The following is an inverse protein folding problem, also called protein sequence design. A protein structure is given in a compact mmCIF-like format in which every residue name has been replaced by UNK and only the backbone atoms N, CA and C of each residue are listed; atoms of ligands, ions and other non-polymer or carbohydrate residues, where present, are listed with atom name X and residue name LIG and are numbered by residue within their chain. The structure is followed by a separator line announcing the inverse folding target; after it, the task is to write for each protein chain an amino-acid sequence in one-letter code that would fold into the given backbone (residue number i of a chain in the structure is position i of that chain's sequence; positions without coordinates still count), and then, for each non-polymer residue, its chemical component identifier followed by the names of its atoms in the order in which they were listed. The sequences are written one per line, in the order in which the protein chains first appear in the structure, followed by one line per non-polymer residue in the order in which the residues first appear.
data_IF_257133124928
#
_entry.id   IF_257133124928
#
_cell.length_a   1.000
_cell.length_b   1.000
_cell.length_c   1.000
_cell.angle_alpha   90.00
_cell.angle_beta   90.00
_cell.angle_gamma   90.00
#
_symmetry.space_group_name_H-M   'P 1'
#
loop_
_entity.id
_entity.type
_entity.pdbx_description
1 polymer ?
#
# COMPACT_ATOMS: atom_id res chain seq x y z
N UNK A 1 14.56 -2.12 17.30
CA UNK A 1 13.67 -3.28 16.83
C UNK A 1 12.35 -3.04 17.66
N UNK A 2 11.75 -3.73 18.94
CA UNK A 2 10.91 -3.55 19.76
C UNK A 2 10.01 -2.39 19.26
N UNK A 3 10.29 -1.11 19.67
CA UNK A 3 9.98 -0.04 19.03
C UNK A 3 9.21 0.61 17.48
N UNK A 4 10.01 -0.08 16.50
CA UNK A 4 9.82 -0.03 15.20
C UNK A 4 8.88 -1.38 14.74
N UNK A 5 8.29 -2.26 15.77
CA UNK A 5 7.13 -3.21 15.36
C UNK A 5 6.14 -2.27 16.04
N UNK A 6 6.07 -1.76 17.06
CA UNK A 6 4.66 -0.97 17.62
C UNK A 6 4.48 0.23 17.03
N UNK A 7 5.41 0.95 15.71
CA UNK A 7 5.15 1.40 14.95
C UNK A 7 4.42 1.04 13.87
N UNK A 8 4.95 0.03 13.19
CA UNK A 8 4.82 -0.76 11.94
C UNK A 8 3.30 -1.42 12.38
N UNK A 9 2.87 -2.10 13.42
CA UNK A 9 1.51 -2.29 13.80
C UNK A 9 0.82 -1.21 13.77
N UNK A 10 0.41 -0.25 13.77
CA UNK A 10 -0.42 1.10 12.93
C UNK A 10 -1.49 1.17 12.25
N UNK A 11 -2.60 1.15 12.02
CA UNK A 11 -3.41 0.83 11.14
C UNK A 11 -3.15 1.57 9.77
N UNK A 12 -2.36 3.20 10.00
CA UNK A 12 -2.00 4.04 8.69
C UNK A 12 -0.30 3.27 8.42
N UNK A 13 0.10 2.20 8.81
CA UNK A 13 1.57 1.75 8.15
C UNK A 13 1.54 0.55 7.94
N UNK A 14 0.86 -0.48 8.82
CA UNK A 14 1.18 -1.74 8.38
C UNK A 14 -0.18 -2.49 7.69
N UNK A 15 -0.97 -1.93 7.62
CA UNK A 15 -2.37 -2.71 6.94
C UNK A 15 -3.02 -2.81 5.54
N UNK A 16 -2.08 -2.25 4.69
CA UNK A 16 -2.70 -2.06 3.26
C UNK A 16 -2.41 -3.46 2.93
N UNK A 17 -1.59 -4.30 2.72
CA UNK A 17 -1.91 -5.57 2.16
C UNK A 17 -2.73 -6.26 2.82
N UNK A 18 -3.32 -6.38 3.97
CA UNK A 18 -4.68 -7.12 4.28
C UNK A 18 -5.48 -6.37 3.70
N UNK A 19 -5.82 -4.95 4.12
CA UNK A 19 -6.93 -4.01 3.31
C UNK A 19 -7.38 -4.48 2.01
N UNK A 20 -5.96 -4.82 0.77
CA UNK A 20 -6.27 -4.88 -0.76
C UNK A 20 -7.07 -6.34 -0.68
N UNK A 21 -6.15 -7.42 0.43
CA UNK A 21 -7.06 -8.48 0.12
C UNK A 21 -8.34 -8.64 0.38
N UNK A 22 -8.70 -8.14 1.68
CA UNK A 22 -10.10 -8.40 2.27
C UNK A 22 -10.93 -7.56 0.86
N UNK A 23 -10.79 -6.44 0.50
CA UNK A 23 -10.94 -5.89 -0.50
C UNK A 23 -11.10 -6.69 -2.15
N UNK A 24 -10.36 -7.77 -2.18
CA UNK A 24 -10.93 -8.52 -3.39
C UNK A 24 -11.41 -9.46 -2.94
N UNK A 25 -11.59 -10.36 -1.91
CA UNK A 25 -12.16 -10.97 -1.48
C UNK A 25 -13.81 -10.74 -1.34
N UNK A 26 -14.02 -9.44 -1.12
CA UNK A 26 -15.56 -8.87 -0.94
C UNK A 26 -15.69 -8.42 -2.45
N UNK A 27 -14.96 -8.16 -3.11
CA UNK A 27 -15.47 -8.14 -4.51
C UNK A 27 -15.77 -9.78 -5.08
N UNK A 28 -15.04 -10.55 -5.00
CA UNK A 28 -15.01 -12.01 -5.71
C UNK A 28 -16.78 -12.69 -5.46
N UNK A 29 -16.97 -12.16 -3.45
CA UNK A 29 -18.25 -12.62 -3.13
C UNK A 29 -19.01 -11.78 -3.93
N UNK A 30 -19.31 -10.57 -3.67
CA UNK A 30 -20.39 -10.07 -4.54
C UNK A 30 -21.22 -10.80 -5.85
N UNK A 31 -19.33 -11.33 -6.74
CA UNK A 31 -19.76 -11.59 -7.48
C UNK A 31 -20.20 -13.36 -7.86
N UNK A 32 -20.31 -13.86 -6.81
CA UNK A 32 -20.69 -14.88 -6.50
C UNK A 32 -19.55 -16.03 -6.92
N UNK A 33 -18.40 -15.83 -7.36
CA UNK A 33 -17.07 -16.15 -7.62
C UNK A 33 -16.76 -16.22 -9.73
N UNK A 34 -17.81 -15.59 -9.97
CA UNK A 34 -17.95 -15.69 -11.74
C UNK A 34 -16.74 -15.04 -11.66
N UNK A 35 -16.02 -15.29 -12.98
CA UNK A 35 -15.25 -14.80 -13.56
C UNK A 35 -15.50 -13.31 -14.87
N UNK A 36 -15.24 -12.36 -14.09
CA UNK A 36 -15.95 -11.01 -14.67
C UNK A 36 -15.17 -10.95 -15.89
N UNK A 37 -15.98 -10.43 -16.83
CA UNK A 37 -15.95 -9.64 -18.28
C UNK A 37 -15.06 -7.81 -17.73
N UNK A 38 -14.41 -7.65 -18.73
CA UNK A 38 -13.59 -6.57 -18.29
C UNK A 38 -14.34 -5.18 -18.22
N UNK A 39 -15.42 -5.21 -18.73
CA UNK A 39 -16.85 -4.05 -18.53
C UNK A 39 -17.45 -4.10 -17.13
N UNK A 40 -17.59 -5.17 -16.37
CA UNK A 40 -18.40 -5.03 -15.23
C UNK A 40 -17.36 -5.42 -14.09
N UNK A 41 -16.25 -5.10 -14.44
CA UNK A 41 -14.70 -4.79 -13.62
C UNK A 41 -14.62 -3.34 -13.67
N UNK A 42 -14.84 -2.63 -15.02
CA UNK A 42 -14.48 -1.30 -14.98
C UNK A 42 -15.78 -0.43 -13.98
N UNK A 43 -17.37 -1.08 -14.41
CA UNK A 43 -18.60 -0.53 -13.63
C UNK A 43 -18.23 -0.69 -12.15
N UNK A 44 -17.66 -1.74 -11.58
CA UNK A 44 -17.36 -2.01 -10.13
C UNK A 44 -16.25 -0.67 -9.54
N UNK A 45 -15.20 -0.53 -10.44
CA UNK A 45 -14.39 0.53 -10.10
C UNK A 45 -14.68 1.98 -9.91
N UNK A 46 -15.97 2.17 -11.15
CA UNK A 46 -15.75 3.57 -11.10
C UNK A 46 -17.28 3.47 -9.64
N UNK A 47 -18.04 2.61 -9.86
CA UNK A 47 -19.28 2.63 -8.52
C UNK A 47 -18.26 2.94 -7.42
N UNK A 48 -16.64 2.09 -6.82
CA UNK A 48 -16.16 2.33 -5.93
C UNK A 48 -15.98 3.75 -5.82
N UNK A 49 -14.97 4.01 -7.15
CA UNK A 49 -14.62 5.50 -6.97
C UNK A 49 -15.62 7.17 -6.85
N UNK A 50 -17.15 6.84 -7.54
CA UNK A 50 -18.17 7.67 -7.05
C UNK A 50 -18.57 7.13 -5.83
N UNK A 51 -18.62 6.01 -5.22
CA UNK A 51 -19.56 6.38 -3.56
C UNK A 51 -18.02 6.89 -2.64
N UNK A 52 -17.08 7.61 -3.36
CA UNK A 52 -16.21 8.26 -2.12
C UNK A 52 -15.22 7.62 -1.83
N UNK A 53 -15.00 6.13 -2.39
CA UNK A 53 -13.54 4.89 -1.74
C UNK A 53 -12.80 5.25 -3.11
N UNK A 54 -11.56 4.87 -2.35
CA UNK A 54 -10.29 4.58 -3.01
C UNK A 54 -10.15 3.05 -3.39
N UNK A 55 -9.44 2.62 -4.54
CA UNK A 55 -9.24 1.22 -5.12
C UNK A 55 -7.56 1.13 -4.08
N UNK A 56 -7.96 0.19 -3.10
CA UNK A 56 -7.21 0.05 -2.36
C UNK A 56 -5.79 -0.62 -3.41
N UNK A 57 -4.11 -0.02 -2.65
CA UNK A 57 -3.09 0.09 -3.30
C UNK A 57 -2.93 0.10 -4.75
N UNK A 58 -3.91 1.10 -5.01
CA UNK A 58 -3.53 2.28 -6.28
C UNK A 58 -3.11 4.01 -5.76
N UNK A 59 -3.14 4.67 -6.57
CA UNK A 59 -2.76 5.95 -6.12
C UNK A 59 -1.99 6.83 -5.17
N UNK A 60 -0.75 6.21 -5.75
CA UNK A 60 0.70 7.12 -4.68
C UNK A 60 0.80 8.37 -5.33
N UNK A 61 1.25 9.06 -4.15
CA UNK A 61 1.62 10.58 -4.43
C UNK A 61 2.53 10.99 -4.93
N UNK A 62 3.91 9.58 -4.90
CA UNK A 62 5.47 9.65 -5.13
C UNK A 62 5.17 9.24 -6.39
N UNK A 63 4.90 7.64 -6.59
CA UNK A 63 5.97 6.96 -7.74
C UNK A 63 4.57 7.06 -8.78
N UNK A 64 5.54 7.25 -9.93
CA UNK A 64 4.89 8.13 -11.22
C UNK A 64 4.87 6.83 -12.18
N UNK A 65 4.87 5.72 -11.65
CA UNK A 65 4.92 4.21 -12.78
C UNK A 65 4.68 3.56 -11.80
N UNK A 66 4.31 1.80 -12.30
CA UNK A 66 3.69 0.72 -11.53
C UNK A 66 5.13 0.47 -10.61
N UNK A 67 5.10 -0.09 -9.30
CA UNK A 67 6.22 -0.45 -8.25
C UNK A 67 7.13 -1.31 -8.80
N UNK A 68 8.45 -1.33 -8.92
CA UNK A 68 9.19 -2.52 -9.54
C UNK A 68 8.76 -3.56 -8.00
N UNK A 69 8.61 -3.78 -7.21
CA UNK A 69 8.07 -4.45 -6.34
C UNK A 69 6.72 -4.86 -6.52
N UNK A 70 5.58 -4.28 -7.15
CA UNK A 70 4.86 -5.12 -7.54
C UNK A 70 4.79 -5.99 -8.52
N UNK A 71 5.74 -5.31 -9.67
CA UNK A 71 6.21 -5.90 -10.87
C UNK A 71 6.95 -7.42 -10.62
N UNK A 72 8.15 -7.26 -9.82
CA UNK A 72 8.23 -8.56 -9.65
C UNK A 72 7.36 -9.85 -9.25
N UNK A 73 6.83 -8.93 -8.39
CA UNK A 73 5.51 -10.08 -7.60
C UNK A 73 4.69 -10.42 -8.59
N UNK A 74 4.23 -10.11 -9.82
CA UNK A 74 3.32 -10.03 -10.75
C UNK A 74 4.22 -11.52 -11.93
N UNK A 75 5.26 -10.80 -12.13
CA UNK A 75 5.93 -12.20 -12.59
C UNK A 75 5.93 -13.73 -12.14
N UNK A 76 5.90 -13.60 -10.53
CA UNK A 76 6.07 -14.50 -9.88
C UNK A 76 4.96 -15.42 -10.06
N UNK A 77 3.86 -14.40 -10.17
CA UNK A 77 2.62 -15.06 -9.64
C UNK A 77 1.94 -15.22 -11.17
N UNK A 78 2.73 -14.93 -12.58
CA UNK A 78 2.47 -15.68 -13.73
C UNK A 78 3.09 -16.55 -13.65
N UNK A 79 4.26 -17.08 -13.18
CA UNK A 79 5.00 -18.15 -13.17
C UNK A 79 4.51 -19.47 -12.68
N UNK A 80 4.42 -18.92 -11.72
CA UNK A 80 4.04 -19.77 -10.50
C UNK A 80 2.62 -20.44 -9.78
N UNK A 81 2.14 -19.10 -9.90
CA UNK A 81 0.06 -19.41 -9.92
C UNK A 81 -0.77 -18.34 -10.13
N UNK A 82 -0.85 -19.14 -11.80
CA UNK A 82 -1.62 -18.18 -12.99
C UNK A 82 -2.86 -18.37 -13.05
N UNK A 83 -3.49 -19.84 -12.40
CA UNK A 83 -4.26 -19.74 -12.26
C UNK A 83 -5.54 -19.36 -11.32
N UNK A 84 -4.93 -19.51 -10.20
CA UNK A 84 -5.52 -18.69 -8.91
C UNK A 84 -6.51 -17.70 -9.34
N UNK A 85 -7.91 -17.65 -8.57
CA UNK A 85 -9.06 -16.84 -8.98
C UNK A 85 -8.37 -15.69 -8.70
N UNK A 86 -7.82 -15.15 -7.43
CA UNK A 86 -7.73 -14.25 -6.77
C UNK A 86 -6.76 -13.09 -7.38
N UNK A 87 -5.73 -14.29 -8.30
CA UNK A 87 -4.71 -13.21 -8.88
C UNK A 87 -5.32 -12.85 -10.25
N UNK A 88 -5.92 -13.87 -11.22
CA UNK A 88 -6.94 -13.60 -12.18
C UNK A 88 -7.62 -12.37 -11.95
N UNK A 89 -8.18 -12.16 -10.91
CA UNK A 89 -8.51 -10.18 -10.80
C UNK A 89 -7.55 -9.48 -10.63
N UNK A 90 -6.84 -9.71 -9.59
CA UNK A 90 -5.48 -8.88 -9.38
C UNK A 90 -4.95 -8.50 -10.89
N UNK A 91 -4.77 -9.30 -11.49
CA UNK A 91 -4.19 -9.27 -13.32
C UNK A 91 -5.11 -8.63 -14.15
N UNK A 92 -6.81 -8.51 -13.99
CA UNK A 92 -7.61 -7.72 -14.69
C UNK A 92 -7.42 -6.53 -13.68
N UNK A 93 -7.74 -6.12 -12.80
CA UNK A 93 -7.17 -4.68 -12.22
C UNK A 93 -5.88 -3.94 -12.51
N UNK A 94 -5.42 -4.63 -12.79
CA UNK A 94 -3.73 -4.03 -13.14
C UNK A 94 -4.05 -2.94 -14.74
N UNK A 95 -5.05 -3.73 -15.35
CA UNK A 95 -5.34 -3.30 -17.13
C UNK A 95 -6.09 -2.33 -16.91
N UNK A 96 -6.88 -2.58 -15.65
CA UNK A 96 -8.50 -1.69 -15.60
C UNK A 96 -8.47 -0.76 -14.71
N UNK A 97 -7.61 -0.54 -13.69
CA UNK A 97 -7.79 0.16 -12.64
C UNK A 97 -6.71 1.76 -13.32
N UNK A 98 -6.11 2.05 -13.57
CA UNK A 98 -4.91 3.18 -14.47
C UNK A 98 -5.31 3.60 -15.00
N UNK A 99 -6.19 3.27 -16.09
CA UNK A 99 -6.94 4.24 -17.09
C UNK A 99 -7.95 5.08 -16.65
N UNK A 100 -8.88 4.76 -15.43
CA UNK A 100 -10.19 5.22 -14.85
C UNK A 100 -8.97 5.67 -14.11
N UNK A 101 -8.24 5.75 -13.34
CA UNK A 101 -7.65 6.93 -12.51
C UNK A 101 -7.28 7.59 -13.19
N UNK A 102 -6.53 7.61 -14.34
CA UNK A 102 -6.00 8.73 -15.31
C UNK A 102 -7.55 9.43 -15.86
N UNK A 103 -8.39 9.04 -16.15
CA UNK A 103 -9.79 9.94 -16.75
C UNK A 103 -10.63 10.25 -15.45
N UNK A 104 -10.39 10.03 -13.91
CA UNK A 104 -11.26 10.28 -13.13
C UNK A 104 -10.14 11.88 -12.61
N UNK A 105 -8.51 12.11 -12.95
CA UNK A 105 -8.32 12.81 -12.94
C UNK A 105 -7.87 13.45 -11.46
N UNK A 106 -8.06 12.82 -10.59
CA UNK A 106 -7.94 12.92 -8.88
C UNK A 106 -6.44 12.36 -8.45
N UNK A 107 -6.19 11.26 -9.29
CA UNK A 107 -5.23 10.25 -8.52
C UNK A 107 -3.91 11.08 -9.10
N UNK A 108 -2.63 11.83 -8.79
CA UNK A 108 -1.74 12.03 -9.24
C UNK A 108 -1.05 10.94 -10.12
N UNK A 109 -0.60 10.02 -9.06
CA UNK A 109 -0.32 8.34 -10.40
C UNK A 109 -0.94 7.53 -10.28
N UNK A 110 -1.60 6.81 -11.05
CA UNK A 110 -2.51 5.87 -10.98
C UNK A 110 -2.11 4.72 -10.89
N UNK A 111 -0.93 4.12 -10.21
CA UNK A 111 -0.51 2.96 -10.44
C UNK A 111 -0.08 2.52 -9.08
N UNK A 112 -0.32 0.61 -9.06
CA UNK A 112 0.29 0.15 -8.19
C UNK A 112 0.83 0.16 -7.44
N UNK A 113 1.32 -0.65 -5.87
CA UNK A 113 2.04 -0.41 -5.33
C UNK A 113 2.67 -2.25 -4.77
N UNK A 114 3.46 -2.62 -4.29
CA UNK A 114 3.22 -3.93 -3.93
C UNK A 114 2.47 -4.40 -2.77
N UNK A 115 1.50 -4.09 -2.36
CA UNK A 115 0.68 -4.58 -1.50
C UNK A 115 -0.63 -4.63 -2.13
N UNK A 116 -0.74 -4.07 -3.25
CA UNK A 116 -1.88 -4.42 -4.59
C UNK A 116 -1.59 -6.18 -4.96
N UNK A 117 -0.59 -5.97 -4.57
CA UNK A 117 -0.62 -8.39 -4.51
C UNK A 117 -0.18 -9.16 -3.47
N UNK A 118 0.38 -8.83 -2.40
CA UNK A 118 1.44 -9.43 -2.01
C UNK A 118 0.64 -10.59 -0.86
N UNK A 119 -0.78 -9.85 -0.87
CA UNK A 119 -1.62 -10.61 0.29
C UNK A 119 -2.16 -11.99 -0.65
N UNK A 120 -2.26 -11.67 -2.13
CA UNK A 120 -3.03 -12.79 -2.53
C UNK A 120 -1.57 -13.89 -2.58
N UNK A 121 -0.59 -13.70 -2.90
CA UNK A 121 0.59 -14.87 -2.70
C UNK A 121 0.64 -15.57 -1.23
N UNK A 122 0.33 -14.55 -0.11
CA UNK A 122 0.41 -15.28 1.12
C UNK A 122 -0.77 -16.24 0.97
N UNK A 123 -2.43 -15.63 0.71
CA UNK A 123 -3.33 -16.55 0.80
C UNK A 123 -3.08 -17.79 -0.10
N UNK A 124 -2.56 -17.33 -1.42
CA UNK A 124 -2.53 -18.78 -2.16
C UNK A 124 -2.08 -20.03 -2.04
N UNK A 125 -0.94 -20.00 -1.19
CA UNK A 125 0.04 -20.94 -0.30
C UNK A 125 0.24 -21.06 1.37
N UNK A 126 -1.24 -20.92 1.58
CA UNK A 126 -1.74 -20.99 2.69
C UNK A 126 -1.18 -20.38 4.42
N UNK A 127 -0.93 -19.03 3.65
CA UNK A 127 -0.87 -18.18 5.03
C UNK A 127 -2.10 -17.26 5.08
N UNK A 128 -3.86 -17.38 5.70
CA UNK A 128 -4.46 -16.90 5.44
C UNK A 128 -5.07 -16.04 6.78
N UNK A 129 -3.80 -16.04 7.68
CA UNK A 129 -4.25 -15.68 8.80
C UNK A 129 -3.84 -13.93 8.59
N UNK A 130 -4.97 -12.99 8.13
CA UNK A 130 -4.66 -11.37 8.24
C UNK A 130 -3.83 -10.85 9.05
N UNK A 131 -4.08 -11.18 10.32
CA UNK A 131 -2.81 -10.46 11.71
C UNK A 131 -1.58 -10.95 11.41
N UNK A 132 -1.36 -11.66 10.62
CA UNK A 132 -0.14 -12.26 10.95
C UNK A 132 0.77 -11.68 9.58
N UNK A 133 0.05 -10.98 9.04
CA UNK A 133 0.76 -10.08 7.52
C UNK A 133 1.61 -9.44 8.13
N UNK A 134 1.43 -8.06 8.62
CA UNK A 134 2.26 -7.26 9.19
C UNK A 134 4.13 -8.20 10.31
N UNK A 135 3.52 -8.99 10.78
CA UNK A 135 4.86 -10.10 11.12
C UNK A 135 5.53 -10.07 10.40
N UNK A 136 5.02 -10.61 8.70
CA UNK A 136 6.09 -10.90 7.90
C UNK A 136 6.36 -9.96 7.35
N UNK A 137 5.97 -8.32 7.35
CA UNK A 137 6.52 -7.64 7.04
C UNK A 137 7.66 -6.95 8.05
N UNK A 138 7.19 -6.92 9.08
CA UNK A 138 8.22 -6.75 10.38
C UNK A 138 9.40 -7.51 10.22
N UNK A 139 9.50 -8.89 9.86
CA UNK A 139 10.64 -9.83 9.57
C UNK A 139 11.21 -8.72 8.20
N UNK A 140 11.08 -9.01 7.24
CA UNK A 140 11.51 -8.15 6.11
C UNK A 140 12.29 -6.77 6.22
N UNK A 141 11.14 -6.10 6.94
CA UNK A 141 11.68 -5.04 7.85
C UNK A 141 13.15 -4.83 8.42
N UNK A 142 12.65 -5.71 9.57
CA UNK A 142 14.56 -5.87 10.23
C UNK A 142 15.58 -5.51 9.32
N UNK A 143 15.49 -5.99 8.57
CA UNK A 143 16.73 -6.28 7.35
C UNK A 143 17.51 -5.31 7.23
N UNK A 144 16.43 -4.07 6.71
CA UNK A 144 16.96 -2.48 6.49
C UNK A 144 17.44 -1.90 7.45
N UNK A 145 16.31 -2.06 8.43
CA UNK A 145 16.55 -1.23 10.02
C UNK A 145 17.87 -1.90 11.21
N UNK A 146 18.09 -2.94 11.07
CA UNK A 146 19.09 -3.30 11.68
C UNK A 146 20.67 -3.20 11.12
N UNK A 147 20.79 -2.79 9.26
CA UNK A 147 21.87 -2.41 8.67
C UNK A 147 22.41 -1.24 8.84
N UNK A 148 20.92 0.11 8.68
CA UNK A 148 20.98 1.28 9.05
C UNK A 148 21.59 1.18 10.14
N UNK A 149 20.98 0.70 11.25
CA UNK A 149 21.61 1.06 13.01
C UNK A 149 22.86 0.71 13.10
N UNK A 150 23.05 -0.24 12.30
CA UNK A 150 24.79 -0.32 12.83
C UNK A 150 25.73 0.80 11.85
N UNK A 151 25.15 1.04 10.67
CA UNK A 151 25.73 2.43 10.12
C UNK A 151 25.98 3.53 10.63
N UNK A 152 24.59 3.57 11.72
CA UNK A 152 24.32 4.84 12.16
C UNK A 152 25.21 4.85 13.89
N UNK A 153 26.03 4.02 14.18
CA UNK A 153 26.93 3.70 15.18
C UNK A 153 28.15 3.98 14.53
N UNK A 154 28.53 3.07 13.34
CA UNK A 154 29.84 3.45 12.80
C UNK A 154 30.50 5.04 12.44
N UNK A 155 29.42 5.84 12.17
CA UNK A 155 29.50 6.73 11.45
C UNK A 155 29.32 7.96 12.82
N UNK A 156 28.51 7.24 14.31
CA UNK A 156 29.23 7.81 15.47
C UNK A 156 27.64 9.79 15.11
N UNK A 157 26.49 8.88 14.82
CA UNK A 157 25.63 9.45 14.29
C UNK A 157 24.92 9.90 16.01
N UNK A 158 24.39 11.16 16.38
CA UNK A 158 23.96 12.02 17.30
C UNK A 158 22.41 11.42 17.72
N UNK A 159 22.46 11.82 19.09
CA UNK A 159 20.96 11.61 19.46
C UNK A 159 20.38 12.26 18.35
N UNK A 160 18.81 12.06 18.28
CA UNK A 160 17.94 13.12 17.55
C UNK A 160 17.27 13.88 18.28
N UNK A 161 16.85 15.04 18.55
CA UNK A 161 16.48 15.73 19.37
C UNK A 161 16.04 16.92 18.75
N UNK A 162 14.55 16.73 17.55
CA UNK A 162 13.97 17.66 17.46
C UNK A 162 13.74 18.76 18.07
N UNK A 163 13.20 20.24 17.94
CA UNK A 163 12.83 21.01 18.84
C UNK A 163 10.86 20.75 18.52
N UNK A 164 9.87 20.60 19.88
CA UNK A 164 9.14 21.34 19.85
C UNK A 164 8.54 22.42 19.85
N UNK A 165 7.42 23.15 18.90
CA UNK A 165 6.90 24.62 19.27
C UNK A 165 5.19 24.46 19.24
N UNK A 166 4.89 25.07 20.01
CA UNK A 166 2.97 25.33 20.37
C UNK A 166 2.86 26.02 19.12
N UNK A 167 0.90 25.92 18.98
CA UNK A 167 0.42 26.46 17.72
C UNK A 167 0.57 28.18 18.15
N UNK A 168 0.51 28.27 19.59
CA UNK A 168 1.00 29.74 20.02
C UNK A 168 2.05 30.21 19.62
N UNK A 169 3.21 29.57 19.97
CA UNK A 169 4.71 30.06 19.84
C UNK A 169 4.54 30.48 18.05
N UNK A 170 3.98 29.28 17.31
CA UNK A 170 4.28 29.42 15.60
C UNK A 170 3.24 30.87 15.58
N UNK A 171 2.39 30.97 16.05
CA UNK A 171 1.25 32.34 15.66
C UNK A 171 2.22 33.82 16.12
N UNK A 172 2.94 33.36 17.56
CA UNK A 172 3.59 35.05 17.84
C UNK A 172 4.66 35.03 17.02
N UNK A 173 5.37 34.27 16.56
CA UNK A 173 6.49 34.17 15.16
C UNK A 173 6.00 34.64 14.05
N UNK A 174 5.24 34.12 13.87
CA UNK A 174 4.12 34.75 12.08
C UNK A 174 3.58 36.12 12.71
N UNK A 175 3.33 36.67 13.37
CA UNK A 175 3.02 38.30 13.99
C UNK A 175 4.31 38.86 13.85
N UNK A 176 4.94 38.33 14.77
CA UNK A 176 6.62 39.01 14.26
C UNK A 176 7.57 39.64 12.88
N UNK A 177 7.29 38.38 12.40
CA UNK A 177 7.64 38.29 10.99
C UNK A 177 6.76 39.16 10.06
N UNK A 178 5.75 39.61 10.36
CA UNK A 178 4.57 40.52 9.73
C UNK A 178 4.98 42.36 10.33
N UNK A 179 5.77 42.16 10.32
CA UNK A 179 5.76 43.56 11.21
C UNK A 179 7.03 44.07 11.21
N UNK A 180 7.98 42.99 10.46
CA UNK A 180 9.36 43.35 9.77
C UNK A 180 9.29 43.44 8.53
#
# INVERSE_FOLDING_TARGET
ISSMVNGLAGPLHGLANQEVLRWLQDLMEKMDGKDLDEEELKKFVWDTLNSGQVIPGYGHAVLRKTDPRYTIQREFCLKYMPDDPLFKLVNKLFKVVPPILQEQGKAKNPWPNLDAQTGVIHWHYGVTQYDFYTVLFAIGRSLGIAANLVWDRALGYPLERPKSITTAMLEEMAQKAKKE
#
